data_IF_370972060867
#
_entry.id   IF_370972060867
#
_cell.length_a   1.000
_cell.length_b   1.000
_cell.length_c   1.000
_cell.angle_alpha   90.00
_cell.angle_beta   90.00
_cell.angle_gamma   90.00
#
_symmetry.space_group_name_H-M   'P 1'
#
loop_
_entity.id
_entity.type
_entity.pdbx_description
1 polymer ?
#
# COMPACT_ATOMS: atom_id res chain seq x y z
N UNK A 1 5.97 -20.78 -23.51
CA UNK A 1 7.04 -19.86 -23.80
C UNK A 1 6.44 -18.48 -24.29
N UNK A 2 5.53 -18.02 -25.62
CA UNK A 2 5.55 -16.99 -25.91
C UNK A 2 4.39 -16.47 -25.45
N UNK A 3 3.22 -17.15 -24.90
CA UNK A 3 2.44 -16.68 -24.04
C UNK A 3 2.34 -16.60 -22.60
N UNK A 4 3.39 -17.53 -22.38
CA UNK A 4 3.65 -16.79 -20.53
C UNK A 4 4.82 -15.36 -20.70
N UNK A 5 5.23 -14.98 -21.78
CA UNK A 5 5.76 -13.89 -21.69
C UNK A 5 5.02 -12.98 -22.32
N UNK A 6 3.92 -12.73 -23.23
CA UNK A 6 3.35 -12.14 -23.41
C UNK A 6 2.44 -11.69 -22.39
N UNK A 7 1.60 -12.77 -21.14
CA UNK A 7 1.35 -12.42 -20.41
C UNK A 7 2.12 -11.73 -19.19
N UNK A 8 3.10 -11.67 -19.01
CA UNK A 8 4.28 -11.41 -17.93
C UNK A 8 4.57 -9.57 -18.56
N UNK A 9 4.59 -9.62 -19.72
CA UNK A 9 4.53 -8.29 -19.95
C UNK A 9 3.00 -7.74 -20.45
N UNK A 10 2.11 -8.00 -20.63
CA UNK A 10 0.80 -7.51 -20.29
C UNK A 10 0.40 -7.09 -19.22
N UNK A 11 0.97 -7.62 -17.77
CA UNK A 11 1.00 -7.41 -16.42
C UNK A 11 2.10 -6.22 -16.21
N UNK A 12 3.11 -5.99 -16.30
CA UNK A 12 4.13 -5.14 -16.04
C UNK A 12 3.70 -4.12 -16.89
N UNK A 13 3.25 -4.19 -17.80
CA UNK A 13 2.60 -2.96 -18.63
C UNK A 13 1.45 -2.23 -18.46
N UNK A 14 1.21 -3.16 -17.41
CA UNK A 14 -0.42 -2.55 -16.68
C UNK A 14 -0.02 -2.28 -15.10
N UNK A 15 1.02 -2.42 -14.85
CA UNK A 15 1.41 -1.98 -13.55
C UNK A 15 3.11 -1.95 -13.64
N UNK A 16 3.87 -0.33 -13.61
CA UNK A 16 4.95 -0.45 -13.95
C UNK A 16 5.45 -0.47 -12.02
N UNK A 17 6.97 -0.83 -11.88
CA UNK A 17 7.50 -1.19 -10.29
C UNK A 17 6.65 0.59 -9.66
N UNK A 18 6.44 0.25 -8.89
CA UNK A 18 6.07 0.86 -7.91
C UNK A 18 7.16 1.66 -8.14
N UNK A 19 6.77 3.52 -8.08
CA UNK A 19 8.06 4.40 -7.13
C UNK A 19 8.93 4.43 -5.66
N UNK A 20 10.15 4.00 -5.41
CA UNK A 20 10.64 3.20 -4.47
C UNK A 20 10.96 4.91 -3.52
N UNK A 21 10.88 6.04 -3.92
CA UNK A 21 11.34 7.28 -3.63
C UNK A 21 9.81 8.03 -3.31
N UNK A 22 10.16 8.52 -2.34
CA UNK A 22 8.74 9.71 -1.84
C UNK A 22 9.22 10.96 -0.87
N UNK A 23 9.03 12.51 -1.14
CA UNK A 23 9.16 13.62 -0.17
C UNK A 23 8.15 13.54 0.58
N UNK A 24 8.66 13.77 1.56
CA UNK A 24 7.68 14.36 2.73
C UNK A 24 7.78 15.55 3.19
N UNK A 25 6.88 16.28 3.46
CA UNK A 25 7.25 17.41 4.02
C UNK A 25 6.83 17.56 5.29
N UNK A 26 7.40 18.16 6.42
CA UNK A 26 7.43 18.27 7.95
C UNK A 26 7.41 19.55 8.43
N UNK A 27 7.17 19.50 9.48
CA UNK A 27 7.93 20.83 10.43
C UNK A 27 9.37 20.85 10.45
N UNK A 28 9.51 21.97 11.23
CA UNK A 28 11.45 22.22 11.88
C UNK A 28 11.90 21.31 12.01
N UNK A 29 13.34 20.86 12.20
CA UNK A 29 14.11 20.45 12.57
C UNK A 29 13.73 19.75 14.36
N UNK A 30 12.90 20.25 15.25
CA UNK A 30 12.64 19.66 16.41
C UNK A 30 10.80 19.82 16.52
N UNK A 31 10.20 19.60 15.44
CA UNK A 31 8.68 19.80 15.70
C UNK A 31 8.69 17.62 15.51
N UNK A 32 7.34 17.43 16.27
CA UNK A 32 6.86 15.99 16.08
C UNK A 32 6.89 15.79 15.01
N UNK A 33 6.26 16.36 13.71
CA UNK A 33 6.12 15.82 12.65
C UNK A 33 7.34 15.12 11.99
N UNK A 34 8.66 16.07 12.39
CA UNK A 34 10.08 15.94 11.95
C UNK A 34 10.34 14.16 12.20
N UNK A 35 9.99 14.03 13.84
CA UNK A 35 10.15 12.59 14.59
C UNK A 35 9.56 11.77 14.09
N UNK A 36 8.27 12.07 13.71
CA UNK A 36 7.66 10.82 13.30
C UNK A 36 8.01 10.69 11.51
N UNK A 37 8.38 11.52 10.86
CA UNK A 37 8.77 11.24 9.52
C UNK A 37 10.26 10.85 9.51
N UNK A 38 10.80 10.62 10.63
CA UNK A 38 11.64 9.92 10.45
C UNK A 38 11.50 8.59 11.13
N UNK A 39 10.96 7.66 11.35
CA UNK A 39 10.46 7.26 12.17
C UNK A 39 9.67 6.29 11.01
N UNK A 40 8.88 6.95 10.22
CA UNK A 40 8.39 6.82 9.08
C UNK A 40 9.64 6.03 7.80
N UNK A 41 10.63 7.48 7.81
CA UNK A 41 11.74 6.80 6.99
C UNK A 41 12.61 5.27 7.26
N UNK A 42 12.64 5.28 8.86
CA UNK A 42 13.29 4.00 8.97
C UNK A 42 12.83 2.69 8.89
N UNK A 43 11.07 2.78 8.62
CA UNK A 43 10.27 1.61 8.63
C UNK A 43 10.04 1.42 6.90
N UNK A 44 9.60 2.47 6.44
CA UNK A 44 9.89 2.57 4.67
C UNK A 44 11.16 2.02 4.17
N UNK A 45 12.60 2.14 4.72
CA UNK A 45 13.76 2.20 4.39
C UNK A 45 14.28 0.38 4.35
N UNK A 46 13.52 -0.11 5.82
CA UNK A 46 13.19 -1.72 5.66
C UNK A 46 12.69 -2.46 4.80
N UNK A 47 11.70 -1.78 3.90
CA UNK A 47 11.00 -2.53 2.55
C UNK A 47 11.55 -2.08 1.39
N UNK A 48 12.78 -1.21 1.73
CA UNK A 48 13.39 -0.51 0.12
C UNK A 48 13.11 0.45 -0.77
N UNK A 49 12.26 1.05 0.51
CA UNK A 49 11.90 2.50 -0.24
C UNK A 49 12.55 4.17 0.50
N UNK A 50 12.46 5.02 -0.33
CA UNK A 50 13.34 5.65 0.31
C UNK A 50 12.02 7.13 0.92
N UNK A 51 12.36 7.60 1.66
CA UNK A 51 11.40 9.16 2.30
C UNK A 51 12.63 10.20 2.40
N UNK A 52 12.44 10.67 1.41
CA UNK A 52 12.87 12.11 1.47
C UNK A 52 12.26 13.12 2.52
N UNK A 53 13.03 14.04 3.55
CA UNK A 53 12.58 14.89 4.79
C UNK A 53 12.92 16.10 4.41
N UNK A 54 11.56 16.63 3.71
CA UNK A 54 11.48 18.22 3.58
C UNK A 54 11.10 19.25 4.51
N UNK A 55 12.12 19.60 5.58
CA UNK A 55 11.81 20.54 6.38
C UNK A 55 10.64 21.48 5.71
N UNK A 56 10.50 22.07 7.11
CA UNK A 56 9.36 23.44 6.76
C UNK A 56 8.20 23.85 7.77
N UNK A 57 8.33 25.35 8.04
CA UNK A 57 7.87 25.76 9.35
C UNK A 57 5.84 25.74 9.19
N UNK A 58 4.63 24.94 9.74
CA UNK A 58 3.80 24.86 9.46
C UNK A 58 2.89 24.25 8.58
N UNK A 59 1.86 23.74 8.87
CA UNK A 59 0.82 23.17 8.21
C UNK A 59 0.61 24.23 6.56
N UNK A 60 0.34 24.92 6.96
CA UNK A 60 0.51 25.79 5.24
C UNK A 60 1.06 25.60 4.72
N UNK A 61 2.66 25.71 4.79
CA UNK A 61 3.76 25.57 3.90
C UNK A 61 4.04 24.07 3.39
N UNK A 62 3.39 22.83 4.39
CA UNK A 62 3.01 21.71 3.42
C UNK A 62 2.11 21.54 2.19
N UNK A 63 1.08 22.48 2.62
CA UNK A 63 -0.13 22.45 1.89
C UNK A 63 0.45 22.84 0.80
N UNK A 64 1.20 24.38 0.74
CA UNK A 64 1.77 25.02 -0.73
C UNK A 64 2.74 23.84 -1.25
N UNK A 65 3.18 23.16 -0.51
CA UNK A 65 4.16 21.98 -0.86
C UNK A 65 3.82 20.97 -2.02
N UNK A 66 2.28 20.51 -0.84
CA UNK A 66 1.81 19.23 -1.56
C UNK A 66 0.70 19.59 -2.87
N UNK A 67 0.54 20.96 -3.00
CA UNK A 67 -0.01 21.98 -4.14
C UNK A 67 0.67 21.61 -5.41
N UNK A 68 1.93 22.75 -4.91
CA UNK A 68 2.85 22.85 -6.05
C UNK A 68 3.80 21.40 -6.42
N UNK A 69 3.72 20.33 -5.57
CA UNK A 69 4.61 18.79 -6.12
C UNK A 69 5.81 18.94 -5.93
N UNK A 70 6.35 20.33 -4.87
CA UNK A 70 7.54 19.65 -4.27
C UNK A 70 7.57 18.51 -3.54
N UNK A 71 6.60 18.27 -2.42
CA UNK A 71 6.17 17.24 -1.66
C UNK A 71 5.28 16.74 -1.77
N UNK A 72 5.06 14.94 -1.86
CA UNK A 72 3.91 14.34 -2.42
C UNK A 72 3.38 13.67 -0.74
N UNK A 73 3.33 13.29 0.35
CA UNK A 73 3.26 13.67 1.76
C UNK A 73 3.08 14.71 2.13
N UNK A 74 2.54 15.01 3.71
CA UNK A 74 2.91 15.64 4.79
C UNK A 74 2.01 15.77 6.09
N UNK A 75 2.13 15.87 7.26
CA UNK A 75 1.46 15.96 7.90
C UNK A 75 0.76 17.55 8.40
N UNK A 76 -0.60 17.61 8.59
CA UNK A 76 -1.27 18.78 7.89
C UNK A 76 -2.61 18.98 9.37
N UNK A 77 -2.56 19.59 9.89
CA UNK A 77 -3.80 19.36 11.17
C UNK A 77 -5.09 20.24 10.59
N UNK A 78 -6.25 19.65 11.04
CA UNK A 78 -7.39 19.56 10.25
C UNK A 78 -7.65 21.29 10.28
N UNK A 79 -8.38 21.56 9.48
CA UNK A 79 -8.88 23.13 9.34
C UNK A 79 -7.65 23.64 8.53
N UNK A 80 -6.76 23.47 8.07
CA UNK A 80 -5.94 23.92 6.94
C UNK A 80 -5.97 24.21 5.66
N UNK A 81 -6.55 22.64 5.28
CA UNK A 81 -6.74 22.55 4.04
C UNK A 81 -7.77 23.33 3.42
N UNK A 82 -7.79 24.20 2.35
CA UNK A 82 -9.16 25.12 1.98
C UNK A 82 -9.74 23.96 0.39
N UNK A 83 -11.06 24.28 1.00
CA UNK A 83 -11.89 23.40 -0.07
C UNK A 83 -11.33 23.31 -1.64
N UNK A 84 -11.28 24.38 -2.32
CA UNK A 84 -10.57 24.45 -3.60
C UNK A 84 -9.20 23.39 -3.40
N UNK A 85 -8.28 23.32 -2.58
CA UNK A 85 -7.25 22.55 -2.36
C UNK A 85 -7.86 20.67 -2.02
N UNK A 86 -8.51 20.78 -1.53
CA UNK A 86 -8.96 19.20 -1.36
C UNK A 86 -9.73 18.46 -2.20
N UNK A 87 -9.43 19.13 -3.61
CA UNK A 87 -10.10 17.98 -4.87
C UNK A 87 -8.40 17.41 -5.43
N UNK A 88 -7.26 17.82 -5.19
CA UNK A 88 -6.29 17.49 -5.38
C UNK A 88 -5.15 16.58 -4.09
N UNK A 89 -5.93 16.43 -2.68
CA UNK A 89 -5.31 16.03 -2.09
C UNK A 89 -6.51 15.11 -0.90
N UNK A 90 -5.73 13.62 -0.32
CA UNK A 90 -6.29 12.98 0.37
C UNK A 90 -5.87 12.72 1.73
N UNK A 91 -6.48 12.21 2.29
CA UNK A 91 -5.89 11.93 3.75
C UNK A 91 -5.78 10.16 3.71
N UNK A 92 -4.51 9.67 4.65
CA UNK A 92 -4.55 8.81 4.89
C UNK A 92 -5.44 8.14 6.28
N UNK A 93 -5.40 9.47 6.65
CA UNK A 93 -6.10 9.06 7.73
C UNK A 93 -5.38 10.20 9.15
N UNK A 94 -6.17 10.38 10.01
CA UNK A 94 -5.60 11.30 11.46
C UNK A 94 -4.60 10.07 12.04
N UNK A 95 -3.89 10.84 12.71
CA UNK A 95 -2.70 10.34 13.44
C UNK A 95 -2.77 10.27 14.96
N UNK A 96 -3.31 11.70 15.19
CA UNK A 96 -2.85 11.90 16.87
C UNK A 96 -3.96 12.92 17.24
N UNK A 97 -4.77 13.74 18.37
CA UNK A 97 -5.59 14.61 18.50
C UNK A 97 -4.50 15.76 18.72
N UNK A 98 -4.37 16.80 18.44
CA UNK A 98 -3.80 18.75 18.64
C UNK A 98 -4.85 19.26 19.47
N UNK A 99 -5.34 19.47 20.99
CA UNK A 99 -5.67 19.66 21.82
C UNK A 99 -5.81 21.47 21.15
N UNK A 100 -6.86 22.25 21.39
CA UNK A 100 -6.68 23.61 21.58
C UNK A 100 -6.33 24.36 22.61
N UNK A 101 -5.55 24.47 23.12
CA UNK A 101 -5.29 25.15 24.74
C UNK A 101 -5.83 26.32 24.47
N UNK A 102 -6.44 27.01 25.45
CA UNK A 102 -6.51 28.26 25.35
C UNK A 102 -6.48 28.92 26.79
N UNK A 103 -5.65 29.46 27.03
CA UNK A 103 -4.95 29.79 28.04
C UNK A 103 -4.93 31.40 28.57
N UNK A 104 -5.54 31.68 29.53
CA UNK A 104 -5.77 33.13 30.15
C UNK A 104 -5.39 33.63 31.94
N UNK A 105 -4.77 34.26 32.01
CA UNK A 105 -4.70 35.14 32.68
C UNK A 105 -5.60 34.27 34.35
N UNK A 106 -5.29 34.20 35.26
CA UNK A 106 -6.04 33.13 36.60
C UNK A 106 -6.65 34.42 37.49
N UNK A 107 -6.47 35.03 37.03
CA UNK A 107 -7.07 36.08 37.83
C UNK A 107 -8.37 36.86 37.14
N UNK A 108 -8.36 36.34 36.37
CA UNK A 108 -9.64 37.10 35.13
C UNK A 108 -10.74 35.29 35.36
N UNK A 109 -12.25 35.77 35.30
CA UNK A 109 -13.38 34.52 35.25
C UNK A 109 -13.68 34.79 33.65
N UNK A 110 -13.22 33.82 32.83
CA UNK A 110 -13.26 33.42 31.21
C UNK A 110 -13.88 32.04 31.22
N UNK A 111 -15.81 31.94 31.26
CA UNK A 111 -16.39 30.89 30.95
C UNK A 111 -16.42 30.93 29.78
N UNK A 112 -16.50 31.52 28.83
CA UNK A 112 -16.70 31.21 26.87
C UNK A 112 -15.57 32.22 26.28
N UNK A 113 -15.37 31.51 25.26
CA UNK A 113 -14.78 32.46 24.38
C UNK A 113 -14.93 33.52 24.03
N UNK A 114 -16.42 34.25 23.91
CA UNK A 114 -16.78 35.21 24.13
C UNK A 114 -16.69 36.56 25.01
N UNK A 115 -16.07 36.17 26.43
CA UNK A 115 -15.65 36.13 27.37
C UNK A 115 -14.10 37.18 27.13
N UNK A 116 -13.79 36.89 25.97
CA UNK A 116 -11.98 37.27 25.72
C UNK A 116 -12.21 38.59 24.35
N UNK A 117 -13.95 38.80 24.41
CA UNK A 117 -13.89 40.39 23.51
C UNK A 117 -12.98 41.24 24.04
N UNK A 118 -12.56 42.46 23.32
CA UNK A 118 -11.98 43.27 23.64
C UNK A 118 -10.39 43.17 24.69
N UNK A 119 -9.87 41.59 24.92
CA UNK A 119 -9.06 41.47 25.21
C UNK A 119 -7.57 41.40 24.63
N UNK A 120 -6.82 41.36 25.37
CA UNK A 120 -5.40 41.07 24.42
C UNK A 120 -5.05 39.53 24.37
N UNK A 121 -5.23 38.88 22.99
CA UNK A 121 -5.26 37.61 22.46
C UNK A 121 -3.98 37.57 21.89
N UNK A 122 -3.03 36.39 22.17
CA UNK A 122 -2.16 35.99 21.64
C UNK A 122 -2.35 34.65 20.58
N UNK A 123 -2.34 34.66 19.23
CA UNK A 123 -3.11 33.53 18.11
C UNK A 123 -2.15 32.86 17.81
N UNK A 124 -0.46 32.99 17.89
CA UNK A 124 0.19 31.66 17.16
C UNK A 124 0.76 33.06 15.96
N UNK A 125 1.68 32.39 15.79
CA UNK A 125 2.73 32.88 15.06
C UNK A 125 2.25 33.16 12.93
N UNK A 126 2.59 33.63 12.05
CA UNK A 126 2.31 33.65 10.64
C UNK A 126 2.44 32.20 10.07
N UNK A 127 1.48 31.88 9.50
CA UNK A 127 1.54 30.70 9.09
C UNK A 127 1.37 29.35 9.82
N UNK A 128 1.29 29.76 10.90
CA UNK A 128 1.27 29.02 12.01
C UNK A 128 -0.40 27.99 11.97
N UNK A 129 -0.89 26.79 12.15
CA UNK A 129 -2.07 25.93 12.40
C UNK A 129 -2.64 26.75 13.70
N UNK A 130 -1.92 27.00 14.81
CA UNK A 130 -2.78 27.72 15.67
C UNK A 130 -3.28 28.65 15.77
N UNK A 131 -2.83 29.59 14.76
CA UNK A 131 -3.30 31.05 14.00
C UNK A 131 -4.66 30.90 13.38
N UNK A 132 -4.66 30.12 12.16
CA UNK A 132 -5.31 29.49 11.62
C UNK A 132 -6.71 29.40 12.57
N UNK A 133 -6.37 27.98 13.22
CA UNK A 133 -7.25 27.70 14.31
C UNK A 133 -8.11 29.00 15.01
N UNK A 134 -7.25 30.02 16.06
CA UNK A 134 -7.62 30.76 16.84
C UNK A 134 -8.82 31.52 16.28
N UNK A 135 -7.88 32.44 14.80
CA UNK A 135 -8.92 32.97 14.34
C UNK A 135 -9.95 32.89 14.09
N UNK A 136 -10.55 31.54 13.55
CA UNK A 136 -12.01 30.77 12.59
C UNK A 136 -12.20 30.72 14.38
N UNK A 137 -11.49 30.56 15.27
CA UNK A 137 -12.52 30.16 16.55
C UNK A 137 -13.15 31.29 17.49
N UNK A 138 -12.35 32.88 16.98
CA UNK A 138 -12.52 33.91 17.87
C UNK A 138 -13.57 34.80 16.84
N UNK A 139 -13.32 34.56 15.48
CA UNK A 139 -14.68 34.85 14.66
C UNK A 139 -15.81 34.42 15.07
N UNK A 140 -15.89 33.22 14.86
CA UNK A 140 -17.26 32.45 15.51
C UNK A 140 -17.76 32.63 16.77
N UNK A 141 -17.08 33.27 17.60
CA UNK A 141 -17.28 33.98 18.61
C UNK A 141 -17.68 35.78 18.60
N UNK A 142 -17.75 36.37 17.23
CA UNK A 142 -17.42 38.12 17.20
C UNK A 142 -16.44 38.39 17.27
N UNK A 143 -15.22 37.91 17.67
CA UNK A 143 -13.87 38.59 18.19
C UNK A 143 -13.01 38.77 16.87
N UNK A 144 -12.64 40.29 16.85
CA UNK A 144 -11.94 40.09 15.02
C UNK A 144 -11.12 41.60 15.62
N UNK A 145 -10.40 41.84 15.18
CA UNK A 145 -9.20 43.10 15.06
C UNK A 145 -9.64 44.48 15.39
N UNK A 146 -11.15 44.72 15.34
CA UNK A 146 -11.73 46.35 15.28
C UNK A 146 -12.08 46.08 16.57
N UNK A 147 -12.23 44.80 17.70
CA UNK A 147 -13.25 44.92 18.65
C UNK A 147 -12.22 44.32 20.16
N UNK A 148 -11.05 43.58 19.03
CA UNK A 148 -9.62 43.35 20.63
C UNK A 148 -8.69 43.19 20.02
N UNK A 149 -7.54 43.18 20.71
CA UNK A 149 -6.24 43.34 20.32
C UNK A 149 -5.66 41.91 19.79
N UNK A 150 -5.58 41.39 18.95
CA UNK A 150 -4.74 40.13 18.69
C UNK A 150 -3.53 40.26 17.82
N UNK A 151 -2.77 39.79 18.85
CA UNK A 151 -1.05 39.62 18.38
C UNK A 151 -1.05 38.47 18.15
N UNK A 152 -0.14 38.63 16.99
CA UNK A 152 0.79 37.04 16.72
C UNK A 152 2.53 36.75 18.09
N UNK A 153 1.92 35.92 18.56
CA UNK A 153 2.73 35.63 19.43
C UNK A 153 3.34 34.08 18.99
N UNK A 154 4.84 33.71 19.58
CA UNK A 154 5.35 32.31 19.29
C UNK A 154 4.82 32.17 20.44
N UNK A 155 5.23 30.47 20.52
CA UNK A 155 4.98 29.64 22.25
C UNK A 155 5.72 30.58 23.44
N UNK A 156 6.68 30.83 22.94
CA UNK A 156 7.62 31.95 23.51
C UNK A 156 7.04 33.36 24.62
N UNK A 157 6.42 34.19 23.36
CA UNK A 157 5.83 34.77 23.55
C UNK A 157 4.80 34.73 24.10
N UNK A 158 3.90 33.99 24.36
CA UNK A 158 2.76 33.97 24.56
C UNK A 158 2.66 33.13 26.18
N UNK A 159 3.93 32.84 26.35
CA UNK A 159 4.30 32.39 28.12
C UNK A 159 4.68 33.46 28.64
N UNK A 160 5.43 34.22 28.08
CA UNK A 160 6.20 35.37 28.62
C UNK A 160 5.17 36.46 28.83
N UNK A 161 4.01 36.56 27.97
CA UNK A 161 3.20 37.71 27.50
C UNK A 161 1.89 37.56 29.16
N UNK A 162 1.69 35.88 28.64
CA UNK A 162 0.77 35.96 29.96
C UNK A 162 1.22 35.83 31.51
N UNK A 163 2.00 35.21 31.65
CA UNK A 163 2.99 35.27 33.42
C UNK A 163 2.97 36.56 33.80
N UNK A 164 3.48 37.63 32.19
CA UNK A 164 3.47 39.27 32.76
C UNK A 164 2.82 40.36 32.99
N UNK A 165 1.34 39.74 32.13
CA UNK A 165 0.22 39.85 32.45
C UNK A 165 -0.12 41.29 30.46
N UNK A 166 1.15 40.99 29.95
CA UNK A 166 1.16 41.40 28.43
C UNK A 166 0.13 40.54 28.01
N UNK A 167 -0.33 39.70 28.15
CA UNK A 167 -1.64 39.15 27.16
C UNK A 167 -2.44 38.54 28.03
N UNK A 168 -3.27 39.15 28.03
CA UNK A 168 -4.88 38.55 28.76
C UNK A 168 -5.34 36.80 28.62
N UNK A 169 -4.99 36.56 27.18
CA UNK A 169 -5.41 35.36 27.06
C UNK A 169 -4.54 34.61 25.96
N UNK A 170 -4.43 33.35 25.27
CA UNK A 170 -3.93 33.16 23.88
C UNK A 170 -3.64 31.61 23.75
N UNK A 171 -3.52 31.16 22.67
CA UNK A 171 -4.22 30.12 22.02
C UNK A 171 -2.89 29.26 21.59
N UNK A 172 -2.37 28.32 21.92
CA UNK A 172 -2.02 27.30 21.37
C UNK A 172 -2.32 25.94 20.86
N UNK A 173 -1.89 25.27 19.60
CA UNK A 173 -2.65 23.94 19.32
C UNK A 173 -1.04 23.13 18.75
N UNK A 174 -0.97 22.02 19.83
CA UNK A 174 0.03 21.11 20.14
C UNK A 174 -0.51 19.74 20.65
N UNK A 175 0.80 19.00 20.50
CA UNK A 175 0.38 17.72 21.20
C UNK A 175 0.15 17.75 22.50
N UNK A 176 -0.87 17.11 23.08
CA UNK A 176 -0.98 16.52 24.74
C UNK A 176 0.72 16.70 25.26
N UNK A 177 1.69 16.25 24.58
CA UNK A 177 2.52 15.72 25.79
C UNK A 177 3.79 16.32 25.68
N UNK A 178 2.90 17.55 24.97
CA UNK A 178 4.27 18.83 24.90
C UNK A 178 5.19 19.25 26.40
N UNK A 179 5.66 19.35 26.96
CA UNK A 179 6.50 19.92 28.03
C UNK A 179 5.72 21.44 28.32
N UNK A 180 5.73 21.73 27.51
CA UNK A 180 5.60 23.71 27.59
C UNK A 180 3.87 23.43 28.36
N UNK A 181 3.30 22.98 27.35
CA UNK A 181 1.30 22.57 27.94
C UNK A 181 1.40 22.38 29.50
N UNK A 182 2.21 21.46 29.88
CA UNK A 182 2.57 20.57 31.62
C UNK A 182 3.19 21.87 32.33
N UNK A 183 3.84 22.55 31.31
CA UNK A 183 4.45 23.63 32.73
C UNK A 183 3.24 25.18 32.67
N UNK A 184 2.28 25.36 31.58
CA UNK A 184 1.20 26.45 32.11
C UNK A 184 0.34 25.87 32.86
N UNK A 185 -0.20 24.04 32.61
CA UNK A 185 -1.18 23.19 33.94
C UNK A 185 -0.49 23.59 34.94
N UNK A 186 1.01 23.71 35.58
CA UNK A 186 1.17 23.87 37.06
C UNK A 186 1.44 25.36 37.48
N UNK A 187 0.78 26.04 36.44
CA UNK A 187 1.39 27.72 36.71
C UNK A 187 0.05 28.08 37.47
N UNK A 188 0.31 29.04 38.68
CA UNK A 188 -0.76 29.68 39.21
C UNK A 188 -1.44 31.09 38.79
N UNK A 189 -0.84 31.55 37.82
CA UNK A 189 -0.53 32.80 37.38
C UNK A 189 -1.96 32.92 35.80
N UNK A 190 -1.37 31.05 35.69
CA UNK A 190 -2.65 30.82 34.34
C UNK A 190 -3.61 29.90 34.43
N UNK A 191 -4.67 30.10 33.85
CA UNK A 191 -5.46 28.84 33.87
C UNK A 191 -6.12 28.59 32.31
N UNK A 192 -6.54 27.42 31.79
CA UNK A 192 -6.59 26.97 31.21
C UNK A 192 -8.78 26.86 30.91
N UNK A 193 -9.21 26.98 29.84
CA UNK A 193 -10.16 27.14 29.49
C UNK A 193 -11.09 26.11 29.29
N UNK A 194 -11.94 25.77 30.30
CA UNK A 194 -12.56 24.56 30.22
C UNK A 194 -13.72 24.82 29.27
N UNK A 195 -14.27 24.41 27.94
CA UNK A 195 -15.11 24.70 27.24
C UNK A 195 -16.55 24.03 27.43
N UNK A 196 -17.31 25.30 27.77
CA UNK A 196 -18.87 24.47 27.99
C UNK A 196 -19.40 24.11 27.16
N UNK A 197 -19.25 24.98 25.32
CA UNK A 197 -20.15 24.23 24.56
C UNK A 197 -19.70 23.78 23.45
N UNK A 198 -19.15 22.25 23.78
CA UNK A 198 -18.47 21.53 22.69
C UNK A 198 -19.41 21.31 21.59
N UNK A 199 -20.62 20.92 21.56
CA UNK A 199 -21.23 20.55 20.78
C UNK A 199 -21.62 21.61 19.84
N UNK A 200 -21.24 22.69 20.05
CA UNK A 200 -21.68 23.90 18.94
C UNK A 200 -20.70 24.08 18.19
N UNK A 201 -19.30 24.12 18.98
CA UNK A 201 -18.04 24.04 17.58
C UNK A 201 -18.22 22.85 16.99
N UNK A 202 -18.66 21.68 17.55
CA UNK A 202 -18.68 20.09 16.68
C UNK A 202 -19.77 20.86 15.64
N UNK A 203 -20.84 20.92 15.63
CA UNK A 203 -21.80 21.60 14.51
C UNK A 203 -21.38 22.45 13.34
N UNK A 204 -19.93 23.35 13.89
CA UNK A 204 -19.87 24.68 12.96
C UNK A 204 -18.59 23.75 12.47
N UNK A 205 -17.73 23.44 12.96
CA UNK A 205 -16.32 22.33 12.72
C UNK A 205 -16.54 21.19 12.90
N UNK A 206 -17.02 20.39 12.39
CA UNK A 206 -17.17 18.56 11.52
C UNK A 206 -15.72 18.20 11.97
N UNK A 207 -15.14 18.54 11.82
CA UNK A 207 -13.44 17.68 12.11
C UNK A 207 -13.13 17.77 13.40
N UNK A 208 -13.71 19.04 14.12
CA UNK A 208 -12.88 18.80 15.75
C UNK A 208 -13.84 18.25 16.40
N UNK A 209 -12.95 17.91 17.42
CA UNK A 209 -13.61 16.82 18.82
C UNK A 209 -13.33 17.25 20.49
N UNK A 210 -13.56 16.74 21.18
CA UNK A 210 -12.87 17.09 22.62
C UNK A 210 -12.00 15.78 23.35
N UNK A 211 -11.63 16.60 23.85
CA UNK A 211 -10.77 16.01 24.73
C UNK A 211 -10.60 16.10 26.27
N UNK A 212 -10.45 15.26 26.73
CA UNK A 212 -11.02 15.78 28.44
C UNK A 212 -9.22 15.57 29.06
N UNK A 213 -8.55 17.34 29.49
CA UNK A 213 -7.62 17.10 30.65
C UNK A 213 -8.16 16.08 32.05
N UNK A 214 -7.35 15.31 32.07
CA UNK A 214 -8.18 14.33 33.09
C UNK A 214 -7.66 15.29 34.85
N UNK A 215 -8.45 14.86 35.70
CA UNK A 215 -8.06 15.74 36.75
C UNK A 215 -6.87 14.94 37.39
N UNK A 216 -5.82 15.43 37.77
CA UNK A 216 -4.17 14.80 38.10
C UNK A 216 -3.63 14.39 37.12
N UNK A 217 -4.15 14.34 35.91
CA UNK A 217 -3.27 14.06 34.64
C UNK A 217 -1.63 14.73 34.33
N UNK A 218 -1.42 15.75 34.74
CA UNK A 218 -0.28 16.26 34.79
C UNK A 218 0.83 15.68 36.07
N UNK A 219 0.25 16.02 36.80
CA UNK A 219 0.88 15.68 38.43
C UNK A 219 -0.24 14.99 38.98
N UNK A 220 -0.24 14.05 39.57
CA UNK A 220 -1.04 13.09 40.26
C UNK A 220 -0.77 13.36 41.59
N UNK A 221 0.30 13.71 42.11
CA UNK A 221 0.84 14.19 43.73
C UNK A 221 -0.12 15.12 44.02
N UNK A 222 0.35 16.11 42.99
CA UNK A 222 -0.31 17.15 43.56
C UNK A 222 -1.54 18.00 42.75
N UNK A 223 -2.31 16.83 42.00
CA UNK A 223 -3.73 17.15 41.40
C UNK A 223 -3.68 17.60 40.74
N UNK A 224 -2.77 17.89 39.50
CA UNK A 224 -2.84 18.96 38.39
C UNK A 224 -3.45 18.27 37.15
N UNK A 225 -4.34 18.77 36.54
CA UNK A 225 -5.15 19.62 36.63
C UNK A 225 -6.26 19.11 38.07
N UNK A 226 -7.19 20.31 39.06
CA UNK A 226 -7.46 20.02 40.20
C UNK A 226 -8.87 19.32 40.01
N UNK A 227 -9.56 19.54 38.62
CA UNK A 227 -10.88 19.09 38.05
C UNK A 227 -10.33 18.78 36.91
N UNK A 228 -11.55 17.95 35.84
CA UNK A 228 -11.47 17.51 34.98
C UNK A 228 -11.90 18.63 34.11
N UNK A 229 -11.17 19.25 32.83
CA UNK A 229 -11.35 20.26 31.78
C UNK A 229 -11.14 19.77 30.34
N UNK A 230 -12.36 20.54 30.05
CA UNK A 230 -12.79 19.60 28.47
C UNK A 230 -12.34 20.49 27.49
N UNK A 231 -11.56 20.62 26.84
CA UNK A 231 -10.82 20.98 25.60
C UNK A 231 -11.23 20.44 24.44
N UNK A 232 -11.50 21.91 23.47
CA UNK A 232 -11.62 21.34 21.86
C UNK A 232 -10.30 20.52 21.50
N UNK A 233 -10.12 19.87 20.15
CA UNK A 233 -9.46 19.12 19.61
C UNK A 233 -9.22 18.74 17.98
N UNK A 234 -8.67 19.35 17.19
CA UNK A 234 -8.62 19.19 15.73
C UNK A 234 -7.72 17.45 15.88
N UNK A 235 -7.27 16.63 14.31
CA UNK A 235 -6.42 15.79 14.45
C UNK A 235 -5.15 16.46 13.26
N UNK A 236 -4.40 15.88 13.50
CA UNK A 236 -2.68 16.08 12.69
C UNK A 236 -3.42 14.84 11.48
N UNK A 237 -2.94 14.80 10.15
CA UNK A 237 -3.91 14.19 9.38
C UNK A 237 -2.46 14.03 8.04
N UNK A 238 -2.13 12.75 8.19
CA UNK A 238 -1.25 12.52 7.12
C UNK A 238 -2.15 12.41 5.62
N UNK A 239 -1.25 13.86 4.93
CA UNK A 239 -1.73 14.16 3.83
C UNK A 239 -0.90 13.52 2.86
N UNK A 240 -1.58 13.46 1.27
CA UNK A 240 -0.87 13.26 0.19
C UNK A 240 -1.60 13.36 -0.67
N UNK A 241 -1.08 13.35 -1.96
CA UNK A 241 -1.28 14.19 -3.43
C UNK A 241 -1.99 12.73 -4.17
N UNK A 242 -3.58 13.44 -4.80
CA UNK A 242 -4.51 12.77 -5.29
C UNK A 242 -3.55 11.19 -6.49
N UNK A 243 -2.26 12.01 -6.55
CA UNK A 243 -1.43 11.47 -7.90
C UNK A 243 -0.31 10.29 -7.43
N UNK A 244 -0.47 10.63 -6.02
CA UNK A 244 0.66 9.10 -5.37
C UNK A 244 0.17 7.71 -5.58
N UNK A 245 1.08 6.75 -5.57
CA UNK A 245 0.82 5.51 -6.71
C UNK A 245 -0.23 4.47 -5.38
N UNK A 246 -0.72 3.80 -5.65
CA UNK A 246 -1.84 3.16 -4.98
C UNK A 246 -1.20 2.55 -3.57
N UNK A 247 0.05 1.77 -4.24
CA UNK A 247 0.89 1.10 -3.61
C UNK A 247 1.74 1.99 -2.38
N UNK A 248 2.32 3.14 -2.88
CA UNK A 248 3.20 3.64 -2.07
C UNK A 248 1.98 4.03 -0.40
N UNK A 249 0.28 4.23 -1.09
CA UNK A 249 -0.18 4.84 -0.42
C UNK A 249 -0.68 3.94 0.99
N UNK A 250 -0.92 2.19 0.04
CA UNK A 250 -1.06 1.19 1.11
C UNK A 250 0.00 0.68 2.12
N UNK A 251 1.67 1.35 1.81
CA UNK A 251 3.05 0.70 2.26
C UNK A 251 3.00 1.87 3.39
N UNK A 252 2.43 3.19 3.21
CA UNK A 252 2.54 4.20 4.19
C UNK A 252 0.93 3.82 5.36
N UNK A 253 0.04 3.38 4.98
CA UNK A 253 -0.98 2.91 5.73
C UNK A 253 -0.30 2.01 6.95
N UNK A 254 -0.01 0.91 6.12
CA UNK A 254 0.98 0.62 6.95
C UNK A 254 1.95 0.93 7.97
N UNK A 255 2.92 1.83 7.69
CA UNK A 255 3.75 2.73 8.37
C UNK A 255 2.77 3.27 9.50
N UNK A 256 1.96 4.18 9.19
CA UNK A 256 1.13 4.95 9.99
C UNK A 256 0.45 4.22 10.76
N UNK A 257 -0.16 3.11 10.45
CA UNK A 257 -0.56 1.53 12.05
C UNK A 257 0.08 1.47 12.29
N UNK A 258 1.57 0.78 12.48
CA UNK A 258 2.63 0.60 13.22
C UNK A 258 3.09 1.68 14.43
N UNK A 259 2.89 3.09 13.56
CA UNK A 259 3.74 4.23 14.62
C UNK A 259 2.35 4.64 15.46
N UNK A 260 1.16 4.83 15.00
CA UNK A 260 0.37 5.47 15.58
C UNK A 260 -0.81 4.85 16.51
N UNK A 261 -0.56 3.53 16.46
CA UNK A 261 -1.27 2.65 17.29
C UNK A 261 -1.61 2.30 18.71
N UNK A 262 -0.35 2.67 19.13
CA UNK A 262 -0.15 3.28 20.48
C UNK A 262 -1.06 3.85 21.23
N UNK A 263 -1.14 3.70 22.57
CA UNK A 263 -2.14 5.33 23.27
C UNK A 263 -1.35 5.75 23.54
N UNK A 264 -1.84 6.94 23.63
CA UNK A 264 -1.13 8.20 23.85
C UNK A 264 -1.62 8.97 25.25
N UNK A 265 -1.55 10.27 25.57
CA UNK A 265 -2.50 11.09 26.42
C UNK A 265 -4.00 10.92 26.42
N UNK A 266 -4.42 11.02 25.28
CA UNK A 266 -5.85 11.20 25.11
C UNK A 266 -6.24 10.34 23.89
N UNK A 267 -5.46 9.60 23.46
CA UNK A 267 -5.76 8.04 22.83
C UNK A 267 -5.75 6.99 23.02
N UNK A 268 -6.82 6.29 22.80
CA UNK A 268 -6.89 4.54 23.20
C UNK A 268 -6.16 4.14 22.40
N UNK A 269 -5.68 2.65 22.92
CA UNK A 269 -4.78 1.68 21.88
C UNK A 269 -5.52 1.47 20.47
N UNK A 270 -4.93 1.67 19.14
CA UNK A 270 -5.96 1.53 18.23
C UNK A 270 -6.43 2.33 17.69
N UNK A 271 -6.94 3.28 18.70
CA UNK A 271 -7.83 4.43 18.39
C UNK A 271 -7.11 5.49 16.39
N UNK A 272 -6.15 5.45 16.63
CA UNK A 272 -5.38 5.81 15.31
C UNK A 272 -4.51 4.54 14.53
N UNK A 273 -4.25 5.05 13.28
CA UNK A 273 -4.82 6.21 12.40
C UNK A 273 -6.19 5.75 12.37
N UNK A 274 -7.18 6.67 12.31
CA UNK A 274 -8.75 6.74 11.96
C UNK A 274 -9.30 7.57 10.75
N UNK A 275 -10.38 7.07 10.25
CA UNK A 275 -11.14 7.64 9.10
C UNK A 275 -11.86 8.64 9.67
N UNK A 276 -12.20 8.97 11.26
CA UNK A 276 -12.38 10.05 11.70
C UNK A 276 -11.69 11.60 11.95
N UNK A 277 -12.37 12.27 12.57
CA UNK A 277 -11.75 13.44 12.55
C UNK A 277 -10.83 13.97 11.75
N UNK A 278 -11.17 14.12 10.49
CA UNK A 278 -10.45 14.84 8.94
C UNK A 278 -11.62 15.75 8.09
N UNK A 279 -11.05 16.58 7.84
CA UNK A 279 -11.96 17.73 6.84
C UNK A 279 -11.70 16.95 5.51
N UNK A 280 -10.90 15.78 4.84
CA UNK A 280 -10.56 15.82 3.92
C UNK A 280 -10.59 14.13 3.24
N UNK A 281 -11.01 13.85 2.22
CA UNK A 281 -11.67 12.89 1.57
C UNK A 281 -10.22 12.00 2.19
N UNK A 282 -10.68 10.27 2.45
CA UNK A 282 -9.94 9.24 2.74
C UNK A 282 -9.51 8.69 1.07
N UNK A 283 -8.48 8.56 1.33
CA UNK A 283 -7.80 7.90 -0.06
C UNK A 283 -8.30 6.65 0.23
N UNK A 284 -8.99 5.80 -1.14
CA UNK A 284 -9.46 4.67 -1.12
C UNK A 284 -8.40 3.28 -0.43
N UNK A 285 -7.31 3.30 -0.81
CA UNK A 285 -6.39 2.47 -0.29
C UNK A 285 -6.39 2.18 1.00
N UNK A 286 -5.91 3.39 1.79
CA UNK A 286 -6.09 3.90 3.46
C UNK A 286 -7.57 3.70 4.09
N UNK A 287 -8.64 3.54 2.90
CA UNK A 287 -9.73 3.36 3.54
C UNK A 287 -9.73 1.81 3.67
N UNK A 288 -9.21 0.90 2.68
CA UNK A 288 -9.07 -0.50 2.68
C UNK A 288 -8.58 -0.89 4.03
N UNK A 289 -7.31 -0.76 4.16
CA UNK A 289 -6.12 -0.48 4.98
C UNK A 289 -6.74 -0.67 6.43
N UNK A 290 -7.41 0.77 6.84
CA UNK A 290 -8.25 1.05 8.02
C UNK A 290 -8.76 -0.22 8.51
N UNK A 291 -9.83 -0.80 7.28
CA UNK A 291 -11.40 -1.68 7.35
C UNK A 291 -10.54 -2.97 7.65
N UNK A 292 -9.72 -2.72 6.80
CA UNK A 292 -9.09 -4.56 6.70
C UNK A 292 -7.52 -5.21 7.17
N UNK A 293 -6.88 -4.23 7.31
CA UNK A 293 -5.83 -4.35 8.60
C UNK A 293 -4.46 -5.08 6.54
N UNK A 294 -3.72 -5.38 6.90
CA UNK A 294 -2.93 -6.13 5.93
C UNK A 294 -3.04 -7.52 5.52
N UNK A 295 -3.39 -7.78 4.24
CA UNK A 295 -3.47 -8.83 3.47
C UNK A 295 -2.81 -9.98 3.95
N UNK A 296 -3.26 -11.36 3.74
CA UNK A 296 -2.51 -12.54 4.01
C UNK A 296 -1.37 -12.56 3.59
N UNK A 297 -0.82 -11.81 2.32
CA UNK A 297 0.55 -11.77 2.10
C UNK A 297 1.50 -10.92 2.78
N UNK A 298 0.86 -9.92 2.69
CA UNK A 298 1.63 -8.80 3.49
C UNK A 298 2.26 -8.86 4.98
N UNK A 299 0.94 -9.78 5.42
CA UNK A 299 1.67 -10.63 6.90
C UNK A 299 2.12 -11.62 6.97
N UNK A 300 3.29 -11.96 5.85
CA UNK A 300 3.66 -13.04 5.63
C UNK A 300 5.09 -12.98 4.84
N UNK A 301 5.22 -12.12 4.14
CA UNK A 301 6.32 -11.24 3.19
C UNK A 301 6.41 -10.08 3.09
N UNK A 302 7.70 -9.53 2.48
CA UNK A 302 7.77 -8.04 2.35
C UNK A 302 7.02 -7.43 1.28
N UNK A 303 6.87 -6.07 1.61
CA UNK A 303 5.89 -5.58 0.59
C UNK A 303 5.77 -5.62 -0.62
N UNK A 304 6.96 -5.42 -0.98
CA UNK A 304 6.85 -5.45 -2.34
C UNK A 304 6.53 -7.05 -3.07
N UNK A 305 6.73 -7.76 -2.63
CA UNK A 305 6.31 -9.44 -2.96
C UNK A 305 4.65 -9.79 -2.49
N UNK A 306 4.45 -9.34 -1.37
CA UNK A 306 3.48 -9.25 -0.75
C UNK A 306 2.22 -8.57 -2.18
N UNK A 307 2.21 -7.35 -2.29
CA UNK A 307 1.81 -6.33 -3.64
C UNK A 307 1.55 -7.02 -4.72
N UNK A 308 2.73 -7.66 -5.09
CA UNK A 308 2.72 -8.41 -6.45
C UNK A 308 2.13 -9.59 -6.61
N UNK A 309 1.91 -10.52 -5.47
CA UNK A 309 1.31 -12.06 -5.40
C UNK A 309 -0.55 -11.40 -4.94
N UNK A 310 -0.89 -10.65 -4.28
CA UNK A 310 -2.40 -10.21 -3.77
C UNK A 310 -2.85 -9.96 -5.70
N UNK A 311 -2.47 -9.40 -6.30
CA UNK A 311 -2.82 -9.14 -7.74
C UNK A 311 -2.72 -10.22 -8.46
N UNK A 312 -1.79 -11.06 -8.63
CA UNK A 312 -1.77 -12.28 -9.54
C UNK A 312 -2.73 -13.65 -9.46
N UNK A 313 -3.70 -13.06 -7.50
CA UNK A 313 -3.94 -14.71 -7.76
C UNK A 313 -5.49 -13.77 -7.94
N UNK A 314 -5.52 -12.62 -7.77
CA UNK A 314 -7.06 -12.40 -8.63
C UNK A 314 -7.67 -12.28 -10.19
N UNK A 315 -6.28 -12.62 -10.82
CA UNK A 315 -5.98 -13.07 -12.23
C UNK A 315 -6.34 -14.21 -12.45
N UNK A 316 -4.98 -15.49 -11.62
CA UNK A 316 -4.96 -16.80 -11.41
C UNK A 316 -6.52 -17.29 -11.10
N UNK A 317 -6.79 -17.11 -10.32
CA UNK A 317 -7.82 -17.69 -9.66
C UNK A 317 -8.81 -18.23 -11.13
N UNK A 318 -9.40 -17.02 -11.78
CA UNK A 318 -9.94 -17.44 -12.90
C UNK A 318 -9.90 -18.17 -14.36
N UNK A 319 -8.08 -18.34 -14.36
CA UNK A 319 -7.42 -18.40 -15.67
C UNK A 319 -7.36 -20.18 -15.12
N UNK A 320 -6.92 -20.55 -13.85
CA UNK A 320 -6.89 -21.80 -13.68
C UNK A 320 -7.88 -22.95 -14.15
N UNK A 321 -9.29 -22.45 -13.80
CA UNK A 321 -10.46 -23.62 -14.76
C UNK A 321 -10.38 -23.45 -16.31
N UNK A 322 -9.57 -22.14 -16.90
CA UNK A 322 -9.28 -21.91 -18.47
C UNK A 322 -8.30 -23.03 -19.23
N UNK A 323 -7.23 -23.09 -17.93
CA UNK A 323 -6.27 -24.15 -18.12
C UNK A 323 -6.34 -25.52 -17.99
N UNK A 324 -7.16 -25.73 -16.99
CA UNK A 324 -7.42 -27.31 -17.36
C UNK A 324 -7.60 -28.09 -18.25
N UNK A 325 -7.97 -27.11 -19.13
CA UNK A 325 -8.76 -28.33 -20.21
C UNK A 325 -7.54 -28.28 -21.71
N UNK A 326 -6.50 -26.90 -21.46
CA UNK A 326 -5.15 -27.20 -22.30
C UNK A 326 -4.27 -28.27 -21.49
N UNK A 327 -4.11 -28.12 -20.27
CA UNK A 327 -3.38 -29.44 -19.44
C UNK A 327 -3.71 -30.95 -19.60
N UNK A 328 -4.90 -30.91 -20.07
CA UNK A 328 -5.98 -32.19 -20.61
C UNK A 328 -5.73 -32.33 -21.81
N UNK A 329 -5.28 -31.49 -22.27
CA UNK A 329 -4.95 -31.51 -23.95
C UNK A 329 -3.79 -32.11 -24.24
N UNK A 330 -3.07 -31.76 -23.60
CA UNK A 330 -1.34 -32.54 -23.59
C UNK A 330 -1.39 -33.65 -24.04
N UNK A 331 -1.52 -34.46 -23.09
CA UNK A 331 -1.87 -36.29 -23.20
C UNK A 331 -2.06 -36.62 -24.80
N UNK A 332 -3.35 -36.45 -25.03
CA UNK A 332 -3.56 -36.86 -26.14
C UNK A 332 -2.89 -36.15 -27.85
N UNK A 333 -2.46 -34.77 -27.46
CA UNK A 333 -1.42 -34.31 -28.70
C UNK A 333 -0.23 -34.94 -28.43
N UNK A 334 -0.09 -35.33 -27.49
CA UNK A 334 1.60 -35.62 -27.16
C UNK A 334 1.62 -37.35 -28.21
N UNK A 335 0.02 -37.70 -27.26
CA UNK A 335 0.27 -39.34 -28.26
C UNK A 335 -0.14 -39.12 -29.22
N UNK A 336 -0.73 -38.24 -30.28
CA UNK A 336 -1.01 -38.18 -31.61
C UNK A 336 0.15 -37.54 -32.45
N UNK A 337 1.44 -37.70 -32.09
CA UNK A 337 2.51 -36.96 -32.56
C UNK A 337 3.29 -38.14 -32.33
N UNK A 338 3.29 -39.37 -31.40
CA UNK A 338 4.01 -40.40 -31.27
C UNK A 338 3.25 -41.29 -32.20
N UNK A 339 1.86 -41.47 -32.13
CA UNK A 339 1.31 -42.44 -33.34
C UNK A 339 1.83 -41.99 -34.34
N UNK A 340 1.61 -41.09 -34.93
CA UNK A 340 2.22 -40.63 -36.39
C UNK A 340 3.02 -41.10 -36.70
N UNK A 341 4.18 -41.03 -35.95
CA UNK A 341 5.85 -41.67 -35.88
C UNK A 341 5.85 -43.41 -36.03
N UNK A 342 4.94 -43.90 -35.31
CA UNK A 342 5.22 -45.66 -35.43
C UNK A 342 4.43 -45.98 -36.25
N UNK A 343 3.00 -45.20 -36.63
CA UNK A 343 2.24 -45.71 -37.81
C UNK A 343 2.71 -45.29 -39.48
N UNK A 344 3.02 -44.61 -39.27
CA UNK A 344 4.08 -44.20 -40.57
C UNK A 344 5.61 -45.19 -41.77
N UNK A 345 5.95 -46.04 -40.38
CA UNK A 345 6.52 -46.62 -40.36
C UNK A 345 6.05 -48.35 -40.22
N UNK A 346 4.97 -48.68 -39.63
CA UNK A 346 3.69 -49.92 -40.11
C UNK A 346 3.17 -49.64 -41.24
N UNK A 347 2.98 -48.96 -41.80
CA UNK A 347 2.47 -48.57 -43.05
C UNK A 347 3.08 -49.32 -44.27
N UNK A 348 4.27 -48.80 -44.02
CA UNK A 348 5.87 -48.85 -44.96
C UNK A 348 5.73 -50.24 -44.80
N UNK A 349 5.81 -50.71 -43.82
CA UNK A 349 5.91 -52.04 -43.32
C UNK A 349 4.49 -52.89 -43.77
N UNK A 350 3.66 -52.35 -43.62
CA UNK A 350 2.47 -53.62 -44.09
C UNK A 350 2.05 -53.58 -45.97
N UNK A 351 2.73 -52.58 -46.88
CA UNK A 351 2.80 -52.25 -47.76
C UNK A 351 3.92 -53.48 -48.64
N UNK A 352 5.17 -53.92 -48.05
CA UNK A 352 6.20 -54.49 -47.88
C UNK A 352 5.02 -56.13 -47.89
N UNK A 353 5.44 -56.26 -46.76
CA UNK A 353 4.40 -57.54 -46.75
C UNK A 353 3.05 -57.84 -47.73
N UNK A 354 2.15 -57.34 -47.90
CA UNK A 354 1.29 -57.30 -48.58
C UNK A 354 1.95 -57.95 -50.26
N UNK A 355 2.81 -57.47 -50.70
CA UNK A 355 3.70 -57.67 -51.86
C UNK A 355 4.35 -58.73 -52.09
N UNK A 356 5.44 -58.91 -50.44
CA UNK A 356 6.01 -60.23 -50.27
C UNK A 356 6.18 -61.54 -51.25
N UNK A 357 4.56 -61.85 -51.03
CA UNK A 357 4.20 -62.96 -52.20
C UNK A 357 4.52 -62.47 -53.37
N UNK A 358 4.63 -61.85 -53.88
CA UNK A 358 4.13 -61.49 -55.41
C UNK A 358 5.78 -60.51 -56.28
N UNK A 359 6.09 -60.26 -55.29
CA UNK A 359 7.56 -59.52 -56.05
C UNK A 359 8.55 -60.16 -56.79
N UNK A 360 8.88 -59.92 -57.70
CA UNK A 360 10.10 -60.29 -58.59
C UNK A 360 11.19 -60.30 -58.07
N UNK A 361 12.25 -61.31 -58.08
CA UNK A 361 13.45 -61.67 -58.23
C UNK A 361 14.19 -60.32 -57.72
N UNK A 362 14.26 -59.31 -58.68
CA UNK A 362 14.73 -58.06 -58.96
C UNK A 362 14.72 -57.08 -58.01
N UNK A 363 13.30 -56.89 -57.46
CA UNK A 363 12.73 -56.33 -56.19
C UNK A 363 13.13 -56.55 -55.23
N UNK A 364 13.05 -57.71 -55.02
CA UNK A 364 13.16 -58.05 -53.50
C UNK A 364 14.50 -57.79 -52.66
N UNK A 365 15.74 -57.31 -53.05
CA UNK A 365 16.64 -56.92 -52.35
C UNK A 365 16.76 -55.32 -52.23
N UNK A 366 15.87 -54.72 -52.91
CA UNK A 366 15.81 -53.21 -52.76
C UNK A 366 14.27 -53.08 -51.70
N UNK A 367 13.33 -53.60 -51.87
CA UNK A 367 12.62 -53.75 -50.38
C UNK A 367 13.34 -54.35 -49.07
N UNK A 368 14.41 -55.35 -49.28
CA UNK A 368 15.02 -56.07 -48.07
C UNK A 368 15.82 -54.60 -47.47
N UNK A 369 16.46 -53.97 -49.02
CA UNK A 369 17.45 -52.72 -47.82
C UNK A 369 16.29 -51.94 -47.75
N UNK A 370 15.54 -51.17 -47.94
CA UNK A 370 14.42 -50.35 -47.28
C UNK A 370 14.20 -50.91 -45.73
N UNK A 371 13.54 -52.08 -45.58
CA UNK A 371 13.41 -52.80 -44.12
C UNK A 371 14.43 -52.40 -43.50
N UNK A 372 15.87 -53.06 -43.76
CA UNK A 372 17.07 -52.34 -43.12
C UNK A 372 17.35 -50.48 -42.81
N UNK A 373 16.69 -49.99 -43.80
CA UNK A 373 17.28 -48.49 -43.44
C UNK A 373 15.88 -48.17 -42.57
N UNK A 374 14.80 -48.62 -42.43
CA UNK A 374 13.56 -48.15 -41.60
C UNK A 374 14.44 -48.89 -40.11
N UNK A 375 14.73 -50.45 -40.07
CA UNK A 375 15.48 -50.45 -39.02
C UNK A 375 16.51 -49.37 -38.26
N UNK A 376 17.32 -49.57 -39.06
CA UNK A 376 18.60 -48.57 -38.32
C UNK A 376 18.07 -46.97 -38.09
N UNK A 377 17.08 -46.35 -38.73
CA UNK A 377 16.34 -45.02 -38.68
C UNK A 377 15.85 -45.51 -37.25
N UNK A 378 15.15 -46.34 -37.02
CA UNK A 378 14.12 -46.94 -35.85
C UNK A 378 15.34 -46.84 -34.45
N UNK A 379 16.54 -47.55 -35.00
CA UNK A 379 17.37 -47.81 -33.68
C UNK A 379 18.26 -46.42 -33.34
N UNK A 380 18.21 -45.56 -34.30
CA UNK A 380 19.19 -43.88 -33.90
C UNK A 380 17.83 -43.05 -33.42
N UNK A 381 16.80 -43.27 -33.13
CA UNK A 381 15.65 -42.61 -33.30
C UNK A 381 15.26 -42.82 -31.31
N UNK A 382 15.49 -41.38 -30.65
CA UNK A 382 14.66 -41.61 -29.44
C UNK A 382 13.68 -41.95 -29.15
N UNK A 383 13.97 -43.26 -27.89
CA UNK A 383 12.67 -44.64 -27.20
C UNK A 383 11.83 -43.67 -26.77
N UNK A 384 10.58 -44.37 -26.96
CA UNK A 384 9.42 -43.93 -26.78
C UNK A 384 9.19 -43.93 -25.19
N UNK A 385 8.05 -43.01 -24.60
CA UNK A 385 7.62 -43.54 -23.12
C UNK A 385 7.46 -44.94 -22.79
N UNK A 386 7.93 -45.46 -21.49
CA UNK A 386 7.30 -46.96 -21.25
C UNK A 386 5.90 -47.33 -21.52
N UNK A 387 4.84 -46.85 -21.63
CA UNK A 387 3.51 -47.69 -21.68
C UNK A 387 3.57 -47.42 -23.28
N UNK A 388 4.39 -47.31 -24.13
CA UNK A 388 4.48 -47.47 -26.37
C UNK A 388 5.62 -48.08 -26.47
N UNK A 389 6.65 -48.92 -25.47
CA UNK A 389 7.69 -49.65 -25.94
C UNK A 389 7.09 -51.03 -26.24
N UNK A 390 5.79 -51.37 -25.90
CA UNK A 390 5.29 -52.46 -26.42
C UNK A 390 5.21 -52.25 -28.09
N UNK A 391 4.59 -50.94 -28.55
CA UNK A 391 4.58 -51.08 -29.62
C UNK A 391 5.33 -51.07 -30.79
N UNK A 392 6.55 -50.11 -29.90
CA UNK A 392 7.98 -50.08 -30.71
C UNK A 392 8.58 -51.44 -30.69
N UNK A 393 8.51 -52.19 -30.05
CA UNK A 393 9.08 -53.63 -30.06
C UNK A 393 8.71 -54.53 -30.88
N UNK A 394 7.18 -54.53 -31.39
CA UNK A 394 6.46 -55.33 -32.17
C UNK A 394 6.90 -54.71 -33.47
N UNK A 395 7.36 -53.14 -33.58
CA UNK A 395 7.31 -53.09 -35.11
C UNK A 395 8.51 -53.81 -35.49
N UNK A 396 9.57 -53.91 -34.52
CA UNK A 396 10.80 -54.10 -35.20
C UNK A 396 11.22 -55.86 -34.95
N UNK A 397 10.15 -56.73 -34.36
CA UNK A 397 9.63 -57.86 -34.31
C UNK A 397 9.40 -58.68 -35.61
N UNK A 398 8.07 -57.77 -36.06
CA UNK A 398 7.68 -57.72 -37.71
C UNK A 398 8.51 -57.18 -38.67
N UNK A 399 9.19 -56.24 -38.65
CA UNK A 399 10.26 -55.90 -39.46
C UNK A 399 11.20 -56.94 -39.92
N UNK A 400 12.20 -57.64 -38.87
CA UNK A 400 12.79 -58.92 -38.90
C UNK A 400 11.76 -60.24 -39.35
N UNK A 401 10.83 -60.54 -39.10
CA UNK A 401 10.09 -61.14 -39.78
C UNK A 401 9.39 -61.45 -41.29
N UNK A 402 9.17 -59.93 -41.77
CA UNK A 402 9.04 -60.22 -43.46
C UNK A 402 10.28 -59.81 -43.90
N UNK A 403 11.50 -59.26 -43.43
CA UNK A 403 12.74 -59.84 -43.70
C UNK A 403 13.06 -61.35 -44.07
N UNK A 404 12.69 -61.75 -43.11
CA UNK A 404 12.69 -63.21 -43.35
C UNK A 404 12.28 -63.90 -44.58
N UNK A 405 11.11 -63.67 -44.09
CA UNK A 405 10.19 -64.17 -45.57
C UNK A 405 10.31 -64.12 -46.85
N UNK A 406 11.21 -62.56 -46.81
CA UNK A 406 11.43 -61.71 -48.04
C UNK A 406 13.46 -62.52 -48.35
N UNK A 407 13.76 -63.06 -47.10
CA UNK A 407 14.96 -63.58 -47.47
C UNK A 407 14.90 -64.69 -47.88
N UNK A 408 14.03 -65.66 -47.62
CA UNK A 408 13.29 -67.44 -47.76
C UNK A 408 12.46 -66.91 -48.99
N UNK A 409 11.54 -66.37 -49.42
CA UNK A 409 11.75 -66.25 -51.07
C UNK A 409 12.45 -66.17 -52.13
N UNK A 410 13.33 -64.86 -51.46
CA UNK A 410 14.87 -64.66 -52.46
C UNK A 410 15.58 -65.75 -52.90
N UNK A 411 16.20 -66.58 -51.58
CA UNK A 411 16.34 -68.36 -52.14
C UNK A 411 15.69 -69.49 -52.56
N UNK A 412 13.91 -69.04 -52.85
CA UNK A 412 13.48 -69.77 -53.34
C UNK A 412 13.36 -69.72 -54.90
N UNK A 413 13.60 -68.28 -55.07
CA UNK A 413 13.37 -67.95 -56.68
C UNK A 413 14.63 -68.14 -57.28
N UNK A 414 16.22 -68.12 -56.45
CA UNK A 414 17.60 -68.24 -56.57
C UNK A 414 17.51 -69.91 -57.13
N UNK A 415 16.51 -71.10 -56.45
CA UNK A 415 16.90 -72.28 -56.65
C UNK A 415 15.36 -72.76 -57.64
N UNK A 416 14.93 -71.91 -58.60
CA UNK A 416 14.02 -72.58 -59.65
C UNK A 416 15.19 -72.83 -60.71
N UNK A 417 14.66 -73.33 -61.66
CA UNK A 417 15.42 -73.77 -63.03
C UNK A 417 14.87 -72.70 -63.81
N UNK A 418 15.26 -72.34 -64.79
CA UNK A 418 14.97 -71.34 -65.36
C UNK A 418 14.05 -71.60 -66.59
#
# INVERSE_FOLDING_TARGET
>A
MAVSAALVVLIIAINPVPPIELTMSTGGSNDITTVFAQEYQDLLAEEGFTLNILEGVGSALTVERLISGEAQVGIVSTGIVEPEQAEVLNTLGSLYFEPIWVFYQADQEVRYMSDLLGKRIGVGAVGSGTRLTALRLLEANGITRDNSDIVESSFGDLRAGLESGELDAGFYVTSPDNEAVASFLRSDTVALLDVQRPDAYRSLYPYLTTVTVGQGLVDLQNNIPPEPITVLAGAANLVVRSDVHPNLVRLLSRTIAEVHSSAGMFEDTGQFPSAAFTDLTIHPEARRYLAEGDTFFEASFPFVFASILDRFIIVLIPLIPLLYPLIRGLPPVYNMVINRRITRWYGILYEIDQKADQLPADQIDVELKRLEDIMDALSKSPRPPLGRMGDFYNLQLHIDLVSKRLETRRQTLAAAPA
#
